data_IF_814318728730
#
_entry.id   IF_814318728730
#
_cell.length_a   1.000
_cell.length_b   1.000
_cell.length_c   1.000
_cell.angle_alpha   90.00
_cell.angle_beta   90.00
_cell.angle_gamma   90.00
#
_symmetry.space_group_name_H-M   'P 1'
#
loop_
_entity.id
_entity.type
_entity.pdbx_description
1 polymer ?
#
# COMPACT_ATOMS: atom_id res chain seq x y z
N UNK A 1 -3.02 -14.48 9.08
CA UNK A 1 -2.81 -12.92 8.76
C UNK A 1 -1.61 -12.56 8.39
N UNK A 2 -1.31 -11.53 7.26
CA UNK A 2 -0.47 -11.74 6.85
C UNK A 2 -0.41 -9.91 6.96
N UNK A 3 1.10 -9.34 7.47
CA UNK A 3 1.60 -7.72 7.33
C UNK A 3 1.68 -7.56 6.37
N UNK A 4 1.52 -6.64 5.87
CA UNK A 4 1.62 -5.67 4.08
C UNK A 4 2.37 -4.33 5.08
N UNK A 5 3.79 -4.19 4.63
CA UNK A 5 4.57 -2.89 5.13
C UNK A 5 5.01 -2.25 3.82
N UNK A 6 4.33 -0.84 3.80
CA UNK A 6 5.02 -0.26 2.72
C UNK A 6 6.36 0.54 3.27
N UNK A 7 7.52 0.92 2.70
CA UNK A 7 8.88 1.87 3.38
C UNK A 7 9.20 2.37 2.02
N UNK A 8 9.26 3.64 2.63
CA UNK A 8 10.39 4.20 1.56
C UNK A 8 10.73 6.05 2.08
N UNK A 9 11.67 6.57 1.49
CA UNK A 9 12.25 7.76 1.62
C UNK A 9 11.80 8.63 0.52
N UNK A 10 11.70 9.80 1.33
CA UNK A 10 11.55 11.33 0.58
C UNK A 10 12.37 12.10 0.52
N UNK A 11 13.20 12.00 -0.09
CA UNK A 11 14.50 13.03 0.08
C UNK A 11 14.26 15.01 -0.19
N UNK A 12 14.82 15.64 0.51
CA UNK A 12 14.52 16.68 0.63
C UNK A 12 15.46 17.53 -0.77
N UNK A 13 14.68 18.40 -1.04
CA UNK A 13 15.51 18.79 -2.79
C UNK A 13 16.65 19.66 -1.99
N UNK A 14 17.94 19.32 -2.34
CA UNK A 14 18.91 19.69 -2.38
C UNK A 14 19.38 21.77 -1.87
N UNK A 15 19.65 22.32 -0.97
CA UNK A 15 19.81 23.61 -0.98
C UNK A 15 21.14 24.10 -2.06
N UNK A 16 20.88 24.56 -2.86
CA UNK A 16 21.74 25.52 -3.73
C UNK A 16 22.56 26.28 -2.63
N UNK A 17 23.77 26.16 -2.52
CA UNK A 17 24.32 27.58 -1.67
C UNK A 17 24.29 28.72 -2.06
N UNK A 18 23.43 29.83 -1.24
CA UNK A 18 22.33 31.19 -1.26
C UNK A 18 21.16 31.51 -1.32
N UNK A 19 20.23 29.91 -1.76
CA UNK A 19 19.03 30.02 -1.38
C UNK A 19 18.26 30.06 -0.27
N UNK A 20 17.45 30.80 0.39
CA UNK A 20 16.95 31.08 1.26
C UNK A 20 15.74 30.52 1.49
N UNK A 21 15.17 29.79 2.14
CA UNK A 21 13.64 29.48 1.96
C UNK A 21 13.07 30.15 3.29
N UNK A 22 11.94 31.06 3.10
CA UNK A 22 11.22 31.55 3.50
C UNK A 22 9.73 30.92 4.12
N UNK A 23 9.71 29.74 3.31
CA UNK A 23 8.39 28.83 3.98
C UNK A 23 9.23 27.40 3.23
N UNK A 24 9.23 26.63 4.37
CA UNK A 24 8.84 24.99 4.07
C UNK A 24 7.70 23.93 4.15
N UNK A 25 6.53 23.84 3.44
CA UNK A 25 5.44 22.83 3.63
C UNK A 25 5.64 21.62 3.10
N UNK A 26 6.59 21.24 2.14
CA UNK A 26 6.22 19.67 1.90
C UNK A 26 7.18 19.04 3.00
N UNK A 27 6.60 18.03 2.99
CA UNK A 27 6.92 16.60 4.21
C UNK A 27 8.61 16.05 3.17
N UNK A 28 9.49 15.84 4.35
CA UNK A 28 10.89 15.04 3.56
C UNK A 28 11.18 14.00 4.73
N UNK A 29 11.64 12.93 4.39
CA UNK A 29 12.20 11.80 4.79
C UNK A 29 12.04 10.35 5.24
N UNK A 30 12.13 9.43 6.15
CA UNK A 30 11.26 8.46 5.62
C UNK A 30 10.19 7.85 6.23
N UNK A 31 9.67 6.84 5.79
CA UNK A 31 8.09 7.13 6.12
C UNK A 31 8.00 4.89 6.07
N UNK A 32 7.12 4.70 6.63
CA UNK A 32 6.48 3.29 6.94
C UNK A 32 5.12 3.43 7.15
N UNK A 33 4.75 2.54 6.55
CA UNK A 33 3.40 1.87 6.96
C UNK A 33 3.19 0.51 6.45
N UNK A 34 2.32 0.18 7.71
CA UNK A 34 1.79 -1.20 7.89
C UNK A 34 0.00 -1.53 7.36
N UNK A 35 -0.17 -2.68 7.18
CA UNK A 35 -1.45 -3.02 6.85
C UNK A 35 -1.45 -4.73 7.35
N UNK A 36 -2.66 -4.56 7.89
CA UNK A 36 -3.18 -6.18 8.52
C UNK A 36 -4.44 -6.65 7.07
N UNK A 37 -3.49 -7.77 6.72
CA UNK A 37 -4.61 -8.14 5.45
C UNK A 37 -4.97 -9.38 5.94
N UNK A 38 -6.50 -9.58 5.54
CA UNK A 38 -7.18 -10.64 5.29
C UNK A 38 -6.89 -11.56 5.46
N UNK A 39 -6.89 -13.13 6.00
CA UNK A 39 -6.07 -14.28 5.39
C UNK A 39 -6.53 -14.57 3.95
N UNK A 40 -7.72 -13.90 3.10
CA UNK A 40 -8.15 -14.18 2.05
C UNK A 40 -7.38 -13.61 1.40
N UNK A 41 -6.01 -12.84 1.16
CA UNK A 41 -5.31 -12.55 0.12
C UNK A 41 -5.22 -13.17 -0.66
N UNK A 42 -4.39 -13.44 -1.49
CA UNK A 42 -3.77 -14.15 -2.85
C UNK A 42 -2.16 -13.82 -2.84
N UNK A 43 -1.56 -13.77 -2.08
CA UNK A 43 -0.19 -13.52 -1.21
C UNK A 43 0.83 -13.30 -2.55
N UNK A 44 1.17 -14.51 -3.75
CA UNK A 44 1.80 -14.51 -4.53
C UNK A 44 1.03 -14.05 -6.16
N UNK A 45 0.07 -12.98 -6.37
CA UNK A 45 -0.56 -12.28 -6.98
C UNK A 45 -0.82 -10.83 -6.63
N UNK A 46 0.27 -10.52 -5.91
CA UNK A 46 0.05 -9.22 -5.18
C UNK A 46 0.44 -8.38 -6.81
N UNK A 47 0.14 -7.39 -7.25
CA UNK A 47 0.56 -6.79 -8.00
C UNK A 47 0.70 -4.86 -7.64
N UNK A 48 2.08 -4.31 -8.03
CA UNK A 48 2.55 -2.68 -7.65
C UNK A 48 2.43 -2.41 -8.98
N UNK A 49 2.02 -1.06 -9.13
CA UNK A 49 2.27 0.15 -9.90
C UNK A 49 2.89 1.54 -9.39
N UNK A 50 3.28 2.28 -9.70
CA UNK A 50 4.16 3.48 -9.67
C UNK A 50 4.00 4.24 -10.55
N UNK A 51 3.07 5.33 -10.37
CA UNK A 51 3.07 6.32 -11.71
C UNK A 51 2.32 7.81 -10.62
N UNK A 52 2.93 8.72 -11.62
CA UNK A 52 2.43 10.25 -11.24
C UNK A 52 2.55 10.48 -9.85
N UNK A 53 3.90 9.83 -9.18
CA UNK A 53 3.75 10.42 -7.61
C UNK A 53 2.89 9.53 -6.63
N UNK A 54 2.12 8.36 -7.15
CA UNK A 54 1.10 7.33 -6.10
C UNK A 54 1.64 5.97 -6.71
N UNK A 55 1.55 5.14 -5.12
CA UNK A 55 1.97 3.81 -5.50
C UNK A 55 0.74 2.97 -5.55
N UNK A 56 0.15 2.79 -6.60
CA UNK A 56 -0.97 1.77 -6.42
C UNK A 56 -0.93 -0.21 -6.20
N UNK A 57 -1.10 -0.63 -5.46
CA UNK A 57 -1.47 -2.25 -4.91
C UNK A 57 -2.81 -2.63 -4.83
N UNK A 58 -2.56 -3.86 -6.08
CA UNK A 58 -3.57 -4.22 -6.07
C UNK A 58 -3.35 -5.96 -5.81
N UNK A 59 -4.43 -6.19 -4.60
CA UNK A 59 -4.32 -7.51 -4.03
C UNK A 59 -5.43 -8.36 -4.43
N UNK A 60 -5.06 -8.99 -4.84
CA UNK A 60 -6.13 -10.28 -5.33
C UNK A 60 -6.97 -11.17 -4.08
N UNK A 61 -8.20 -11.27 -4.19
CA UNK A 61 -8.64 -12.50 -3.21
C UNK A 61 -8.04 -13.40 -3.56
N UNK A 62 -8.20 -14.64 -2.89
CA UNK A 62 -7.94 -16.04 -2.95
C UNK A 62 -9.38 -17.04 -3.01
N UNK A 63 -9.55 -17.50 -3.94
CA UNK A 63 -10.62 -18.23 -4.64
C UNK A 63 -11.31 -19.08 -3.77
N UNK A 64 -11.03 -18.86 -2.34
CA UNK A 64 -11.61 -19.78 -1.30
C UNK A 64 -12.76 -18.46 -0.53
N UNK A 65 -12.06 -17.16 -0.88
CA UNK A 65 -12.79 -16.66 -0.09
C UNK A 65 -14.19 -15.87 -1.20
N UNK A 66 -14.14 -16.78 -1.92
CA UNK A 66 -15.59 -16.06 -2.67
C UNK A 66 -17.23 -16.95 -1.93
N UNK A 67 -17.98 -15.67 -1.80
CA UNK A 67 -18.84 -16.25 -1.30
C UNK A 67 -19.86 -17.67 -1.67
N UNK A 68 -19.96 -18.65 -1.25
CA UNK A 68 -20.71 -19.96 -1.46
C UNK A 68 -21.98 -20.13 -1.06
N UNK A 69 -22.88 -20.58 -2.34
CA UNK A 69 -24.28 -20.88 -2.05
C UNK A 69 -24.59 -21.98 -1.11
N UNK A 70 -25.12 -22.04 -0.22
CA UNK A 70 -25.56 -22.71 1.09
C UNK A 70 -26.97 -23.23 0.51
N UNK A 71 -27.33 -24.58 -0.14
CA UNK A 71 -28.46 -24.85 -0.64
C UNK A 71 -29.40 -25.36 0.87
N UNK A 72 -30.72 -24.90 1.48
CA UNK A 72 -31.07 -25.37 2.68
C UNK A 72 -31.96 -26.58 2.18
N UNK A 73 -31.40 -27.72 2.64
CA UNK A 73 -32.33 -28.99 2.37
C UNK A 73 -33.66 -28.82 3.46
N UNK A 74 -34.48 -29.17 2.90
CA UNK A 74 -36.32 -29.22 3.62
C UNK A 74 -36.61 -30.59 3.38
N UNK A 75 -36.98 -31.28 4.89
CA UNK A 75 -37.34 -32.33 5.21
C UNK A 75 -39.08 -32.99 4.94
#
# INVERSE_FOLDING_TARGET
YGVLTIRGKRERAEEQKGETYHLVERAYGEFVRSFELPGTVKEDAIEATYKDGVLELRLPKSEESKPRRIEVKVA
#
